data_IF_636658265409
#
_entry.id   IF_636658265409
#
_cell.length_a   1.000
_cell.length_b   1.000
_cell.length_c   1.000
_cell.angle_alpha   90.00
_cell.angle_beta   90.00
_cell.angle_gamma   90.00
#
_symmetry.space_group_name_H-M   'P 1'
#
loop_
_entity.id
_entity.type
_entity.pdbx_description
1 polymer ?
#
# COMPACT_ATOMS: atom_id res chain seq x y z
N UNK A 1 3.68 -8.88 -13.56
CA UNK A 1 3.60 -8.24 -12.49
C UNK A 1 4.31 -7.07 -11.43
N UNK A 2 3.84 -5.79 -11.32
CA UNK A 2 4.85 -4.81 -10.67
C UNK A 2 5.14 -5.32 -9.52
N UNK A 3 6.78 -5.39 -8.94
CA UNK A 3 6.73 -5.40 -7.65
C UNK A 3 7.09 -3.86 -7.19
N UNK A 4 7.27 -3.07 -7.63
CA UNK A 4 6.99 -1.39 -7.41
C UNK A 4 5.78 -1.17 -6.91
N UNK A 5 4.72 -1.53 -7.01
CA UNK A 5 3.52 -0.89 -6.66
C UNK A 5 2.63 -1.94 -6.04
N UNK A 6 1.67 -1.39 -4.89
CA UNK A 6 0.97 -2.39 -4.13
C UNK A 6 0.43 -3.27 -5.41
N UNK A 7 -0.43 -4.79 -5.29
CA UNK A 7 -1.27 -5.13 -5.74
C UNK A 7 -3.22 -4.40 -5.83
N UNK A 8 -3.77 -4.59 -6.31
CA UNK A 8 -5.11 -4.36 -6.89
C UNK A 8 -5.63 -4.75 -5.38
N UNK A 9 -5.43 -6.04 -4.88
CA UNK A 9 -6.28 -6.48 -3.70
C UNK A 9 -6.19 -5.17 -2.46
N UNK A 10 -4.14 -5.44 -2.38
CA UNK A 10 -3.74 -4.70 -0.89
C UNK A 10 -4.16 -3.05 -1.02
N UNK A 11 -4.09 -2.62 -2.80
CA UNK A 11 -4.70 -1.40 -2.89
C UNK A 11 -6.02 -1.00 -2.15
N UNK A 12 -6.90 -1.71 -2.30
CA UNK A 12 -7.97 -1.65 -1.73
C UNK A 12 -7.94 -1.46 -0.63
N UNK A 13 -7.66 -2.46 0.54
CA UNK A 13 -7.22 -2.56 1.73
C UNK A 13 -6.27 -1.35 2.06
N UNK A 14 -5.49 -0.88 1.57
CA UNK A 14 -5.44 0.51 1.80
C UNK A 14 -5.59 1.64 1.82
N UNK A 15 -6.86 1.63 0.66
CA UNK A 15 -8.27 2.67 0.71
C UNK A 15 -9.15 2.52 1.88
N UNK A 16 -9.37 1.27 2.38
CA UNK A 16 -10.26 1.33 3.20
C UNK A 16 -9.53 1.34 4.67
N UNK A 17 -8.82 1.05 4.74
CA UNK A 17 -8.22 1.43 5.87
C UNK A 17 -7.76 3.13 5.96
N UNK A 18 -8.02 3.91 5.05
CA UNK A 18 -8.01 5.64 5.58
C UNK A 18 -6.44 5.76 4.54
N UNK A 19 -5.74 5.52 3.56
CA UNK A 19 -4.91 5.60 2.79
C UNK A 19 -5.24 6.51 1.80
N UNK A 20 -4.23 8.07 1.93
CA UNK A 20 -4.91 8.71 1.19
C UNK A 20 -5.04 8.34 -0.57
N UNK A 21 -6.14 8.79 -1.06
CA UNK A 21 -5.93 8.10 -2.88
C UNK A 21 -4.91 9.10 -3.99
N UNK A 22 -5.05 10.73 -3.07
CA UNK A 22 -3.98 11.12 -4.09
C UNK A 22 -5.19 12.07 -5.29
N UNK A 23 -4.39 11.61 -6.64
CA UNK A 23 -4.55 12.65 -7.74
C UNK A 23 -4.53 12.12 -9.03
N UNK A 24 -4.87 12.32 -10.16
CA UNK A 24 -4.33 12.40 -11.50
C UNK A 24 -2.58 12.04 -11.67
N UNK A 25 -1.85 12.16 -10.67
CA UNK A 25 -0.46 12.24 -11.43
C UNK A 25 -0.31 10.83 -10.54
N UNK A 26 -0.90 10.45 -9.73
CA UNK A 26 -0.67 8.99 -8.68
C UNK A 26 -1.30 8.00 -9.51
N UNK A 27 -0.46 6.74 -9.81
CA UNK A 27 -0.91 5.63 -10.24
C UNK A 27 -1.67 4.88 -9.91
N UNK A 28 -2.93 4.64 -10.22
CA UNK A 28 -3.98 3.55 -9.39
C UNK A 28 -4.40 2.37 -10.79
N UNK A 29 -4.79 1.59 -10.06
CA UNK A 29 -5.49 0.50 -10.54
C UNK A 29 -7.04 0.64 -10.77
N UNK A 30 -7.43 0.77 -12.07
CA UNK A 30 -8.93 0.91 -12.93
C UNK A 30 -9.57 -0.13 -12.96
N UNK A 31 -10.45 0.16 -12.58
CA UNK A 31 -11.35 -1.63 -12.68
C UNK A 31 -12.40 -1.31 -13.52
N UNK A 32 -12.19 -2.19 -14.35
CA UNK A 32 -13.14 -2.21 -15.43
C UNK A 32 -14.96 -1.99 -15.37
N UNK A 33 -15.04 -0.79 -16.00
CA UNK A 33 -16.66 -0.41 -16.23
C UNK A 33 -17.64 -1.37 -16.37
N UNK A 34 -19.24 -0.95 -15.95
CA UNK A 34 -19.94 -1.90 -16.05
C UNK A 34 -20.28 -2.12 -17.64
N UNK A 35 -19.38 -1.73 -18.95
CA UNK A 35 -20.03 -1.80 -20.30
C UNK A 35 -18.55 -2.53 -20.98
N UNK A 36 -17.79 -2.85 -20.01
CA UNK A 36 -16.47 -3.15 -20.57
C UNK A 36 -16.25 -5.10 -20.91
N UNK A 37 -16.35 -5.46 -22.12
CA UNK A 37 -16.02 -6.50 -22.62
C UNK A 37 -15.38 -7.92 -22.07
N UNK A 38 -15.81 -8.36 -21.11
CA UNK A 38 -15.32 -9.90 -20.96
C UNK A 38 -14.24 -10.59 -21.69
N UNK A 39 -13.07 -10.51 -21.19
CA UNK A 39 -12.69 -11.05 -19.57
C UNK A 39 -12.08 -9.73 -19.63
N UNK A 40 -12.12 -9.12 -18.56
CA UNK A 40 -11.65 -7.94 -18.08
C UNK A 40 -10.59 -8.20 -16.89
N UNK A 41 -9.88 -7.03 -16.36
CA UNK A 41 -9.11 -7.57 -14.95
C UNK A 41 -8.69 -6.15 -14.80
N UNK A 42 -8.61 -5.19 -13.48
CA UNK A 42 -8.02 -4.58 -13.34
C UNK A 42 -6.50 -4.03 -13.84
N UNK A 43 -6.32 -2.25 -14.18
CA UNK A 43 -4.93 -2.21 -15.06
C UNK A 43 -4.82 -1.22 -14.23
N UNK A 44 -2.60 -1.02 -14.00
CA UNK A 44 -2.49 0.13 -13.45
C UNK A 44 -2.42 1.68 -14.33
N UNK A 45 -2.55 2.36 -13.89
CA UNK A 45 -2.21 3.52 -14.78
C UNK A 45 -2.47 4.68 -13.86
N UNK A 46 -1.82 6.22 -14.98
CA UNK A 46 -1.78 7.29 -14.16
C UNK A 46 -2.39 7.64 -13.57
N UNK A 47 -4.00 7.67 -14.29
CA UNK A 47 -5.03 8.50 -14.61
C UNK A 47 -6.57 8.36 -13.80
N UNK A 48 -6.62 8.91 -12.69
CA UNK A 48 -7.78 8.44 -12.07
C UNK A 48 -9.12 9.37 -12.84
N UNK A 49 -9.85 8.23 -13.30
CA UNK A 49 -11.17 9.01 -13.78
C UNK A 49 -12.29 8.52 -13.42
N UNK A 50 -12.42 8.00 -12.18
CA UNK A 50 -13.58 7.17 -11.61
C UNK A 50 -13.26 6.92 -10.11
N UNK A 51 -14.19 7.01 -9.13
CA UNK A 51 -14.47 7.05 -8.08
C UNK A 51 -13.89 5.77 -7.92
N UNK A 52 -14.21 4.56 -8.76
CA UNK A 52 -13.94 2.96 -8.63
C UNK A 52 -12.57 2.70 -8.59
N UNK A 53 -11.51 3.64 -8.77
CA UNK A 53 -10.07 3.61 -9.53
C UNK A 53 -9.22 3.75 -7.31
N UNK A 54 -8.76 3.22 -7.78
CA UNK A 54 -7.85 2.48 -6.31
C UNK A 54 -6.36 2.91 -6.42
N UNK A 55 -5.85 4.11 -5.35
CA UNK A 55 -4.20 4.36 -5.75
C UNK A 55 -3.72 3.20 -5.25
N UNK A 56 -2.65 2.95 -6.16
CA UNK A 56 -1.44 2.15 -5.77
C UNK A 56 -0.22 3.00 -5.68
N UNK A 57 0.55 1.98 -4.72
CA UNK A 57 1.44 2.54 -3.79
C UNK A 57 3.14 2.12 -4.01
N UNK A 58 4.22 3.09 -4.51
CA UNK A 58 5.20 2.84 -4.08
C UNK A 58 6.20 2.27 -2.60
N UNK A 59 7.06 1.55 -2.91
CA UNK A 59 8.03 1.08 -1.54
C UNK A 59 8.31 2.96 -0.91
N UNK A 60 8.97 3.33 -1.92
CA UNK A 60 9.24 4.63 -1.02
C UNK A 60 8.07 5.53 -0.48
N UNK A 61 6.60 5.65 -1.36
CA UNK A 61 5.68 6.53 -0.65
C UNK A 61 5.21 6.03 0.67
N UNK A 62 4.84 4.28 0.73
CA UNK A 62 4.90 3.61 1.59
C UNK A 62 5.26 3.91 2.86
N UNK A 63 7.08 4.33 2.83
CA UNK A 63 7.98 4.52 3.79
C UNK A 63 7.67 5.86 4.27
N UNK A 64 7.46 6.96 3.65
CA UNK A 64 6.96 8.11 4.21
C UNK A 64 5.87 8.59 4.69
N UNK A 65 4.54 7.22 3.94
CA UNK A 65 3.44 7.26 5.08
C UNK A 65 3.24 6.99 6.35
N UNK A 66 4.27 5.52 6.61
CA UNK A 66 4.19 4.81 7.54
C UNK A 66 4.66 6.25 8.69
N UNK A 67 6.08 7.05 8.32
CA UNK A 67 6.38 7.80 9.44
C UNK A 67 5.71 8.99 9.63
N UNK A 68 4.99 9.31 8.80
CA UNK A 68 3.67 10.69 9.08
C UNK A 68 2.65 10.16 9.74
N UNK A 69 2.64 8.76 9.61
CA UNK A 69 1.55 8.27 10.56
C UNK A 69 1.80 7.83 11.81
N UNK A 70 2.92 7.97 12.51
CA UNK A 70 3.22 7.72 13.56
C UNK A 70 4.53 6.40 13.99
N UNK A 71 5.02 5.69 13.13
CA UNK A 71 5.87 5.22 13.29
C UNK A 71 7.43 6.67 13.27
N UNK A 72 8.72 5.96 13.94
CA UNK A 72 9.42 6.56 13.90
C UNK A 72 10.69 6.07 13.00
N UNK A 73 10.57 4.99 13.06
CA UNK A 73 11.60 4.56 12.12
C UNK A 73 11.16 2.97 11.69
N UNK A 74 11.58 2.81 10.11
CA UNK A 74 10.69 1.74 9.02
C UNK A 74 12.32 0.62 9.16
N UNK A 75 12.80 -0.45 9.37
CA UNK A 75 13.84 -1.35 9.06
C UNK A 75 13.36 -2.13 7.97
N UNK A 76 14.21 -2.41 7.42
CA UNK A 76 13.89 -2.90 6.05
C UNK A 76 14.76 -4.27 6.01
N UNK A 77 14.97 -5.54 6.06
CA UNK A 77 15.96 -6.89 6.38
C UNK A 77 15.51 -7.29 4.86
N UNK A 78 16.76 -7.60 4.27
CA UNK A 78 16.40 -8.69 2.91
C UNK A 78 17.29 -10.29 3.42
N UNK A 79 16.04 -10.82 3.59
CA UNK A 79 16.61 -12.15 4.10
C UNK A 79 15.85 -13.23 3.17
N UNK A 80 15.23 -14.64 3.19
CA UNK A 80 14.77 -15.84 2.33
C UNK A 80 13.20 -14.90 1.93
N UNK A 81 12.90 -14.15 2.30
CA UNK A 81 11.65 -13.13 2.08
C UNK A 81 12.08 -11.61 2.57
N UNK A 82 11.70 -10.38 2.35
CA UNK A 82 11.63 -9.11 2.81
C UNK A 82 10.99 -9.18 4.17
N UNK A 83 11.35 -8.41 5.26
CA UNK A 83 11.07 -8.51 6.56
C UNK A 83 10.99 -6.51 6.87
N UNK A 84 9.43 -6.51 7.01
CA UNK A 84 9.92 -4.86 7.39
C UNK A 84 9.28 -5.01 8.45
N UNK A 85 10.24 -4.57 9.69
CA UNK A 85 9.86 -3.68 10.95
C UNK A 85 9.79 -2.08 11.49
N UNK A 86 8.35 -1.85 11.84
CA UNK A 86 8.22 -0.78 12.11
C UNK A 86 8.50 -0.60 14.01
N UNK A 87 8.72 1.25 14.42
CA UNK A 87 9.33 1.48 15.65
C UNK A 87 8.25 2.50 15.98
N UNK A 88 8.29 2.42 17.21
CA UNK A 88 7.08 3.85 17.77
C UNK A 88 7.21 3.70 19.26
N UNK A 89 8.43 4.79 19.42
CA UNK A 89 8.71 5.37 20.50
C UNK A 89 9.60 4.12 21.11
N UNK A 90 10.83 3.31 20.38
CA UNK A 90 11.63 2.82 20.44
C UNK A 90 11.11 1.07 20.53
N UNK A 91 9.63 1.22 20.28
CA UNK A 91 9.65 -0.64 20.73
C UNK A 91 9.03 -0.77 19.33
N UNK A 92 9.17 -2.08 18.96
CA UNK A 92 9.33 -2.87 17.51
C UNK A 92 8.40 -3.10 17.83
N UNK A 93 7.62 -3.31 16.93
CA UNK A 93 6.02 -3.79 16.37
C UNK A 93 6.22 -4.93 15.78
N UNK A 94 5.25 -5.83 15.26
CA UNK A 94 5.39 -7.05 14.66
C UNK A 94 6.26 -6.99 13.31
N UNK A 95 6.98 -7.85 13.14
CA UNK A 95 7.38 -7.97 11.40
C UNK A 95 6.38 -8.81 10.89
N UNK A 96 6.86 -7.68 9.25
CA UNK A 96 5.69 -8.31 8.26
C UNK A 96 6.72 -8.87 7.18
N UNK A 97 6.30 -10.24 6.35
CA UNK A 97 7.36 -10.40 5.92
C UNK A 97 6.64 -11.12 4.26
N UNK A 98 7.33 -10.66 3.22
CA UNK A 98 6.58 -11.21 1.77
C UNK A 98 7.83 -10.86 1.22
N UNK A 99 7.72 -11.36 -0.20
CA UNK A 99 8.79 -11.92 -1.53
C UNK A 99 8.26 -10.54 -2.17
N UNK A 100 7.73 -9.91 -1.76
CA UNK A 100 7.66 -8.72 -2.62
C UNK A 100 8.09 -7.25 -1.21
N UNK A 101 9.14 -6.76 -1.67
CA UNK A 101 9.54 -5.43 -0.40
C UNK A 101 8.09 -4.75 -0.65
N UNK A 102 7.43 -3.95 -2.00
CA UNK A 102 5.87 -3.29 -1.39
C UNK A 102 4.73 -4.12 -0.45
N UNK A 103 4.92 -5.33 -0.88
CA UNK A 103 4.13 -5.84 -0.31
C UNK A 103 4.05 -6.09 1.30
N UNK A 104 5.40 -6.08 1.69
CA UNK A 104 5.59 -5.90 3.03
C UNK A 104 5.20 -5.01 3.88
N UNK A 105 6.11 -3.77 3.00
CA UNK A 105 5.49 -2.59 3.65
C UNK A 105 3.97 -2.36 3.69
N UNK A 106 3.64 -2.59 2.56
CA UNK A 106 2.08 -2.40 2.63
C UNK A 106 1.28 -3.07 4.00
N UNK A 107 1.61 -4.22 3.90
CA UNK A 107 1.10 -4.87 5.45
C UNK A 107 1.42 -4.03 6.65
N UNK A 108 2.79 -4.01 6.61
CA UNK A 108 2.84 -2.90 7.85
C UNK A 108 2.67 -1.73 8.19
N UNK A 109 2.22 -1.15 6.59
CA UNK A 109 1.35 0.29 7.17
C UNK A 109 -0.14 0.10 7.70
N UNK A 110 -0.68 -0.75 7.01
CA UNK A 110 -2.13 -1.19 7.51
C UNK A 110 -1.94 -1.42 8.90
N UNK A 111 -1.19 -2.10 9.54
CA UNK A 111 -1.16 -2.32 11.00
C UNK A 111 -1.16 -0.73 11.48
N UNK A 112 -0.17 0.11 11.18
CA UNK A 112 -0.11 1.52 11.54
C UNK A 112 -1.04 2.20 11.14
N UNK A 113 -2.20 1.96 10.23
CA UNK A 113 -3.13 2.58 10.07
C UNK A 113 -4.46 2.40 10.78
N UNK A 114 -4.41 1.06 11.17
CA UNK A 114 -5.55 0.83 12.31
C UNK A 114 -5.16 1.12 13.28
N UNK A 115 -4.00 1.54 13.57
CA UNK A 115 -3.66 2.02 15.13
C UNK A 115 -4.24 3.91 15.27
N UNK A 116 -4.06 4.54 14.22
CA UNK A 116 -4.19 5.52 14.16
C UNK A 116 -5.95 5.61 14.10
N UNK A 117 -6.50 4.89 13.91
CA UNK A 117 -8.22 4.89 13.62
C UNK A 117 -8.35 4.86 14.66
N UNK A 118 -7.93 3.62 16.01
CA UNK A 118 -8.29 3.65 17.10
C UNK A 118 -8.05 4.57 18.18
N UNK A 119 -6.55 5.20 18.02
CA UNK A 119 -6.27 6.16 19.12
C UNK A 119 -7.03 7.44 18.60
#
# INVERSE_FOLDING_TARGET
>A
MSDFYTSYETSLALRDAGAPQGDGSNHHWRVPGEFDVPPFAPWLGTYRSRTADVRAFRADEIIESIRADGAHAVDIEDDDEWVVRTYSYGVCRRPYEHESLVEALAQAWLAVLKEVKRG
#
